data_IF_099248125112
#
_entry.id   IF_099248125112
#
_cell.length_a   1.000
_cell.length_b   1.000
_cell.length_c   1.000
_cell.angle_alpha   90.00
_cell.angle_beta   90.00
_cell.angle_gamma   90.00
#
_symmetry.space_group_name_H-M   'P 1'
#
loop_
_entity.id
_entity.type
_entity.pdbx_description
1 polymer ?
#
# COMPACT_ATOMS: atom_id res chain seq x y z
N UNK A 1 -4.39 -1.47 28.51
CA UNK A 1 -4.61 -1.77 26.85
C UNK A 1 -4.21 -3.07 26.61
N UNK A 2 -5.22 -4.12 26.42
CA UNK A 2 -5.17 -5.70 26.24
C UNK A 2 -4.80 -5.63 24.89
N UNK A 3 -3.45 -5.85 24.61
CA UNK A 3 -2.63 -6.00 23.11
C UNK A 3 -2.01 -6.62 23.14
N UNK A 4 -2.35 -7.90 22.18
CA UNK A 4 -1.37 -9.12 22.32
C UNK A 4 -0.43 -8.50 20.96
N UNK A 5 1.17 -9.34 21.60
CA UNK A 5 2.25 -8.71 20.77
C UNK A 5 2.23 -10.28 19.73
N UNK A 6 2.89 -9.77 18.39
CA UNK A 6 2.86 -10.71 17.79
C UNK A 6 4.63 -10.33 16.74
N UNK A 7 5.23 -11.47 16.90
CA UNK A 7 6.61 -11.60 16.40
C UNK A 7 6.86 -12.41 15.28
N UNK A 8 7.21 -12.08 13.81
CA UNK A 8 7.82 -12.90 12.96
C UNK A 8 9.03 -13.91 13.18
N UNK A 9 9.53 -14.58 12.12
CA UNK A 9 10.20 -15.43 12.69
C UNK A 9 11.33 -14.78 12.66
N UNK A 10 12.90 -15.18 12.81
CA UNK A 10 13.96 -14.50 13.00
C UNK A 10 14.96 -14.67 11.34
N UNK A 11 15.56 -13.56 10.70
CA UNK A 11 15.43 -13.51 9.91
C UNK A 11 14.78 -14.00 8.17
N UNK A 12 13.72 -14.09 8.86
CA UNK A 12 12.01 -14.14 7.87
C UNK A 12 12.11 -13.20 7.08
N UNK A 13 12.23 -12.26 6.02
CA UNK A 13 12.19 -10.87 5.34
C UNK A 13 10.41 -11.35 5.21
N UNK A 14 9.86 -12.34 4.43
CA UNK A 14 9.04 -12.94 3.72
C UNK A 14 7.44 -12.26 5.61
N UNK A 15 7.88 -12.83 6.56
CA UNK A 15 6.65 -12.28 7.48
C UNK A 15 6.36 -11.06 7.45
N UNK A 16 7.29 -9.96 7.61
CA UNK A 16 7.01 -8.77 7.75
C UNK A 16 6.78 -7.82 6.16
N UNK A 17 6.67 -8.81 4.85
CA UNK A 17 6.86 -8.35 3.66
C UNK A 17 5.50 -6.99 3.41
N UNK A 18 4.95 -6.66 4.39
CA UNK A 18 4.20 -5.57 4.03
C UNK A 18 4.54 -4.28 4.39
N UNK A 19 5.27 -4.37 5.61
CA UNK A 19 5.82 -3.18 6.11
C UNK A 19 6.53 -2.59 6.14
N UNK A 20 7.78 -3.84 4.82
CA UNK A 20 8.97 -3.49 4.50
C UNK A 20 9.06 -3.21 3.13
N UNK A 21 7.87 -3.18 2.41
CA UNK A 21 7.29 -2.72 1.27
C UNK A 21 6.79 -0.87 1.48
N UNK A 22 5.87 -0.90 2.17
CA UNK A 22 6.07 0.29 2.98
C UNK A 22 6.80 1.51 2.96
N UNK A 23 7.65 1.16 3.78
CA UNK A 23 9.34 1.65 4.10
C UNK A 23 9.91 1.60 3.06
N UNK A 24 10.14 1.18 2.22
CA UNK A 24 11.11 1.55 0.75
C UNK A 24 9.79 2.71 0.45
N UNK A 25 8.72 2.79 0.23
CA UNK A 25 7.44 3.58 -0.94
C UNK A 25 8.05 5.23 0.06
N UNK A 26 7.86 4.92 1.71
CA UNK A 26 8.19 6.33 2.08
C UNK A 26 9.54 6.82 2.47
N UNK A 27 10.32 5.87 2.10
CA UNK A 27 12.02 6.36 1.92
C UNK A 27 12.08 7.05 0.36
N UNK A 28 11.35 6.60 -0.25
CA UNK A 28 11.16 7.02 -1.93
C UNK A 28 10.83 8.34 -1.95
N UNK A 29 9.41 8.48 -1.35
CA UNK A 29 8.55 9.58 -1.08
C UNK A 29 9.58 10.84 -0.38
N UNK A 30 10.17 10.50 1.09
CA UNK A 30 10.91 11.71 1.69
C UNK A 30 12.13 11.67 0.62
N UNK A 31 12.90 10.90 -0.04
CA UNK A 31 14.03 11.36 -1.10
C UNK A 31 13.83 12.68 -2.17
N UNK A 32 12.36 12.39 -2.46
CA UNK A 32 12.15 13.24 -3.87
C UNK A 32 11.55 14.84 -2.69
N UNK A 33 11.47 14.92 -1.48
CA UNK A 33 10.89 15.67 -0.91
C UNK A 33 11.99 16.61 -0.04
N UNK A 34 12.86 15.53 0.24
CA UNK A 34 13.99 16.23 0.80
C UNK A 34 14.94 17.01 -0.03
N UNK A 35 15.88 18.63 0.32
CA UNK A 35 16.67 18.74 -0.25
C UNK A 35 17.65 17.87 -0.85
N UNK A 36 18.78 17.85 -1.53
CA UNK A 36 19.96 17.25 -1.80
C UNK A 36 21.09 17.83 -0.91
N UNK A 37 21.36 17.09 -0.22
CA UNK A 37 22.52 16.85 1.29
C UNK A 37 22.29 17.50 2.36
N UNK A 38 20.68 17.95 2.60
CA UNK A 38 19.81 17.97 3.45
C UNK A 38 19.62 16.84 4.24
N UNK A 39 19.58 16.18 5.75
CA UNK A 39 19.01 15.17 6.44
C UNK A 39 17.74 15.64 7.41
N UNK A 40 17.21 16.35 6.88
CA UNK A 40 16.31 17.60 7.36
C UNK A 40 14.79 15.74 7.15
N UNK A 41 14.87 15.29 6.93
CA UNK A 41 14.03 13.92 6.87
C UNK A 41 12.76 14.31 7.83
N UNK A 42 12.49 14.73 9.15
CA UNK A 42 11.75 14.62 10.59
C UNK A 42 11.32 15.73 9.94
N UNK A 43 11.36 17.02 9.13
CA UNK A 43 10.26 17.92 8.92
C UNK A 43 9.52 17.35 7.31
N UNK A 44 10.02 16.66 6.75
CA UNK A 44 9.34 15.88 5.54
C UNK A 44 8.27 14.73 5.95
N UNK A 45 8.50 14.24 6.96
CA UNK A 45 7.87 13.15 7.21
C UNK A 45 5.91 13.27 7.60
N UNK A 46 5.62 14.40 7.57
CA UNK A 46 3.97 14.56 7.28
C UNK A 46 3.53 14.71 6.27
N UNK A 47 4.12 15.55 5.07
CA UNK A 47 3.99 15.44 3.80
C UNK A 47 4.26 14.39 3.06
N UNK A 48 5.09 13.37 3.46
CA UNK A 48 5.79 11.98 2.94
C UNK A 48 4.54 10.75 3.55
N UNK A 49 3.81 11.25 4.64
CA UNK A 49 2.48 10.49 4.90
C UNK A 49 1.28 11.04 4.43
N UNK A 50 1.31 11.98 4.42
CA UNK A 50 0.50 12.49 3.28
C UNK A 50 0.17 12.27 1.78
N UNK A 51 1.44 12.38 1.62
CA UNK A 51 1.56 12.07 -0.37
C UNK A 51 1.30 10.39 0.00
N UNK A 52 1.31 9.72 0.88
CA UNK A 52 0.56 8.25 0.81
C UNK A 52 -0.30 7.84 1.20
N UNK A 53 -0.76 8.03 1.39
CA UNK A 53 -2.42 8.13 2.00
C UNK A 53 -3.43 8.67 0.56
N UNK A 54 -2.51 9.41 -0.23
CA UNK A 54 -3.16 10.14 -1.64
C UNK A 54 -2.30 9.50 -2.91
N UNK A 55 -1.73 8.38 -2.36
CA UNK A 55 -1.28 7.79 -3.36
C UNK A 55 -1.50 6.23 -3.75
N UNK A 56 -2.25 5.92 -5.22
CA UNK A 56 -2.45 4.61 -5.03
C UNK A 56 -1.60 3.66 -4.75
N UNK A 57 -2.00 2.60 -4.27
CA UNK A 57 -1.09 1.36 -3.61
C UNK A 57 -1.47 0.30 -4.15
N UNK A 58 -0.89 -0.38 -4.82
CA UNK A 58 -0.70 -1.65 -5.68
C UNK A 58 -1.05 -2.73 -4.93
N UNK A 59 -0.97 -3.28 -3.75
CA UNK A 59 -1.20 -4.26 -2.89
C UNK A 59 -2.79 -4.12 -2.29
N UNK A 60 -3.23 -2.95 -2.78
CA UNK A 60 -4.63 -2.58 -1.83
C UNK A 60 -5.69 -2.15 -2.97
N UNK A 61 -5.06 -2.03 -4.24
CA UNK A 61 -5.78 -1.65 -5.59
C UNK A 61 -6.58 -0.74 -5.23
N UNK A 62 -6.45 0.20 -4.41
CA UNK A 62 -6.57 1.91 -4.03
C UNK A 62 -5.68 2.78 -3.39
N UNK A 63 -6.24 4.24 -2.61
CA UNK A 63 -5.19 4.95 -1.91
C UNK A 63 -6.03 4.79 -0.72
N UNK A 64 -4.76 4.40 0.10
CA UNK A 64 -4.90 4.05 1.85
C UNK A 64 -6.03 5.08 2.36
N UNK A 65 -6.17 5.80 2.02
CA UNK A 65 -7.52 7.00 2.33
C UNK A 65 -8.92 6.73 2.23
N UNK A 66 -9.10 5.87 0.76
CA UNK A 66 -10.09 5.74 0.41
C UNK A 66 -10.66 4.71 1.08
N UNK A 67 -10.27 3.76 1.76
CA UNK A 67 -10.32 2.87 2.49
C UNK A 67 -10.66 3.30 4.02
N UNK A 68 -9.56 4.08 4.53
CA UNK A 68 -9.99 4.35 5.82
C UNK A 68 -11.34 5.39 5.67
N UNK A 69 -11.85 6.46 4.56
CA UNK A 69 -12.30 7.57 4.71
C UNK A 69 -13.40 6.84 3.92
N UNK A 70 -13.62 5.52 3.30
CA UNK A 70 -14.79 5.54 2.17
C UNK A 70 -14.98 6.61 1.05
N UNK A 71 -13.87 7.26 0.45
CA UNK A 71 -14.46 8.36 -0.21
C UNK A 71 -13.39 7.83 -1.43
N UNK A 72 -14.27 7.74 -2.64
CA UNK A 72 -13.33 8.30 -3.84
C UNK A 72 -12.72 9.15 -3.76
N UNK A 73 -10.95 8.98 -4.35
CA UNK A 73 -10.29 10.57 -3.90
C UNK A 73 -9.81 10.31 -5.45
N UNK A 74 -10.14 10.57 -6.70
CA UNK A 74 -9.72 10.51 -8.12
C UNK A 74 -8.70 11.81 -7.94
N UNK A 75 -7.68 11.89 -8.63
CA UNK A 75 -6.83 13.24 -8.84
C UNK A 75 -7.43 14.32 -9.29
N UNK A 76 -8.27 13.97 -10.68
CA UNK A 76 -9.05 15.12 -11.04
C UNK A 76 -10.26 15.15 -10.15
N UNK A 77 -10.92 14.69 -9.52
CA UNK A 77 -12.25 14.99 -8.38
C UNK A 77 -11.94 15.89 -7.10
N UNK A 78 -10.43 16.18 -7.24
CA UNK A 78 -9.50 17.09 -5.97
C UNK A 78 -9.80 18.45 -6.16
N UNK A 79 -10.27 18.56 -8.17
CA UNK A 79 -10.34 20.03 -8.66
C UNK A 79 -11.56 20.59 -8.68
N UNK A 80 -12.50 19.25 -8.90
CA UNK A 80 -13.94 19.77 -8.99
C UNK A 80 -14.93 19.58 -7.92
N UNK A 81 -14.38 18.96 -6.98
CA UNK A 81 -15.52 18.66 -6.11
C UNK A 81 -16.43 17.19 -5.97
N UNK A 82 -16.66 16.41 -7.14
CA UNK A 82 -17.10 15.38 -8.18
C UNK A 82 -16.98 13.92 -7.17
N UNK A 83 -16.72 14.47 -5.89
CA UNK A 83 -16.03 12.51 -6.07
C UNK A 83 -18.04 12.19 -5.09
N UNK A 84 -17.98 10.85 -5.68
CA UNK A 84 -19.48 10.25 -5.20
C UNK A 84 -18.90 9.26 -4.00
N UNK A 85 -19.56 9.24 -2.95
CA UNK A 85 -19.54 8.71 -1.91
C UNK A 85 -19.54 7.32 -2.04
N UNK A 86 -18.56 5.97 -1.52
CA UNK A 86 -18.83 5.17 -1.82
C UNK A 86 -19.49 4.03 -0.39
N UNK A 87 -19.98 3.43 -0.60
CA UNK A 87 -20.24 2.42 1.13
C UNK A 87 -18.78 1.94 1.35
N UNK A 88 -18.58 1.64 2.77
CA UNK A 88 -17.30 1.04 3.11
C UNK A 88 -17.30 -0.31 2.41
N UNK A 89 -18.09 -1.02 2.26
CA UNK A 89 -18.51 -2.25 1.77
C UNK A 89 -17.52 -2.52 0.33
N UNK A 90 -17.67 -1.52 -0.44
CA UNK A 90 -17.57 -0.98 -1.67
C UNK A 90 -16.04 -1.83 -1.66
N UNK A 91 -15.15 -1.06 -1.22
CA UNK A 91 -14.18 -0.81 -1.21
C UNK A 91 -13.20 -2.15 -0.17
N UNK A 92 -13.49 -3.00 0.82
CA UNK A 92 -13.46 -4.66 1.03
C UNK A 92 -14.07 -5.43 0.50
N UNK A 93 -14.72 -5.09 -0.62
CA UNK A 93 -15.27 -6.13 -2.32
C UNK A 93 -13.60 -6.29 -2.50
N UNK A 94 -13.56 -4.70 -3.37
CA UNK A 94 -12.54 -4.69 -4.23
C UNK A 94 -11.49 -5.17 -3.72
N UNK A 95 -10.78 -5.13 -2.25
CA UNK A 95 -9.91 -5.79 -1.73
C UNK A 95 -9.68 -7.10 -1.32
N UNK A 96 -10.63 -7.79 -1.54
CA UNK A 96 -10.78 -9.27 -1.92
C UNK A 96 -11.32 -9.88 -3.21
N UNK A 97 -11.56 -8.82 -3.68
CA UNK A 97 -11.11 -9.68 -5.43
C UNK A 97 -9.39 -9.18 -5.99
N UNK A 98 -8.78 -7.85 -5.42
CA UNK A 98 -8.01 -8.19 -5.74
C UNK A 98 -6.94 -9.37 -4.80
N UNK A 99 -7.12 -9.38 -3.75
CA UNK A 99 -6.41 -10.42 -2.97
C UNK A 99 -6.35 -11.99 -3.72
N UNK A 100 -7.48 -12.19 -4.32
CA UNK A 100 -7.80 -13.19 -4.98
C UNK A 100 -7.15 -13.54 -6.16
N UNK A 101 -7.40 -12.37 -7.18
CA UNK A 101 -6.53 -12.60 -8.38
C UNK A 101 -5.04 -12.21 -7.91
N UNK A 102 -4.20 -12.10 -7.19
CA UNK A 102 -3.11 -11.87 -6.71
C UNK A 102 -2.50 -12.95 -6.46
N UNK A 103 -3.66 -14.04 -5.63
CA UNK A 103 -3.35 -15.97 -5.06
C UNK A 103 -3.48 -16.50 -6.35
N UNK A 104 -4.24 -16.56 -7.06
CA UNK A 104 -4.16 -17.37 -8.39
C UNK A 104 -3.00 -17.24 -9.25
N UNK A 105 -2.41 -15.83 -9.24
CA UNK A 105 -1.06 -15.55 -10.06
C UNK A 105 -0.12 -15.95 -9.63
N UNK A 106 0.10 -15.73 -8.65
CA UNK A 106 1.67 -16.34 -7.37
C UNK A 106 1.21 -18.08 -7.95
N UNK A 107 -0.32 -18.80 -7.66
CA UNK A 107 -0.22 -20.36 -8.08
C UNK A 107 0.21 -20.17 -9.48
N UNK A 108 -0.06 -19.63 -10.09
CA UNK A 108 -0.08 -19.80 -11.75
C UNK A 108 1.31 -20.08 -12.24
N UNK A 109 2.10 -19.05 -11.23
CA UNK A 109 3.72 -18.69 -11.57
C UNK A 109 4.72 -20.07 -10.94
N UNK A 110 4.01 -20.48 -10.01
CA UNK A 110 4.44 -21.52 -9.16
C UNK A 110 4.57 -22.61 -9.37
N UNK A 111 3.22 -23.00 -11.12
CA UNK A 111 2.95 -24.38 -11.53
C UNK A 111 4.25 -24.16 -12.89
N UNK A 112 4.44 -22.97 -13.64
CA UNK A 112 4.85 -22.72 -14.74
C UNK A 112 6.39 -23.23 -14.07
N UNK A 113 7.40 -22.62 -12.60
CA UNK A 113 8.25 -22.98 -12.40
C UNK A 113 8.79 -24.27 -12.45
N UNK A 114 7.42 -24.85 -11.80
CA UNK A 114 8.07 -26.53 -11.74
C UNK A 114 7.71 -27.51 -13.48
N UNK A 115 7.11 -26.89 -13.85
CA UNK A 115 6.94 -27.11 -15.12
C UNK A 115 8.53 -27.25 -16.15
N UNK A 116 9.02 -25.81 -15.74
CA UNK A 116 10.49 -25.60 -16.21
C UNK A 116 11.74 -26.15 -15.96
N UNK A 117 10.97 -26.91 -15.09
CA UNK A 117 12.58 -27.57 -14.13
C UNK A 117 12.25 -29.45 -14.45
N UNK A 118 11.12 -29.80 -15.31
CA UNK A 118 11.11 -30.78 -16.33
C UNK A 118 11.61 -31.00 -17.17
#
# INVERSE_FOLDING_TARGET
MNIKRKHGTPYSPTTTSLVERFNKTLVTKLRKITEFGKFDWARCLEKANEAYKYSYHRAIDCDPIELLEGKILTTMDRQENLSEKKPRKFFIDRLKDHSDRYKKSYETQKENLTRKKQ
#
